data_IF_414493338937
#
_entry.id   IF_414493338937
#
_cell.length_a   1.000
_cell.length_b   1.000
_cell.length_c   1.000
_cell.angle_alpha   90.00
_cell.angle_beta   90.00
_cell.angle_gamma   90.00
#
_symmetry.space_group_name_H-M   'P 1'
#
loop_
_entity.id
_entity.type
_entity.pdbx_description
1 polymer ?
#
# COMPACT_ATOMS: atom_id res chain seq x y z
N UNK A 1 34.27 -21.89 18.61
CA UNK A 1 32.92 -21.37 19.15
C UNK A 1 31.94 -22.19 18.17
N UNK A 2 31.80 -23.35 18.64
CA UNK A 2 30.54 -24.60 17.50
C UNK A 2 29.52 -24.94 18.71
N UNK A 3 30.10 -25.07 19.59
CA UNK A 3 29.49 -25.88 21.03
C UNK A 3 28.35 -24.76 21.68
N UNK A 4 28.33 -23.57 21.39
CA UNK A 4 27.23 -23.04 22.10
C UNK A 4 26.14 -22.44 21.07
N UNK A 5 25.91 -22.40 20.01
CA UNK A 5 24.81 -21.88 19.27
C UNK A 5 23.75 -23.08 19.03
N UNK A 6 24.12 -24.75 19.94
CA UNK A 6 23.07 -25.46 20.06
C UNK A 6 22.17 -25.33 21.02
N UNK A 7 23.17 -24.94 22.13
CA UNK A 7 21.76 -24.15 23.32
C UNK A 7 21.17 -23.08 23.05
N UNK A 8 21.63 -22.04 22.08
CA UNK A 8 20.92 -21.49 21.82
C UNK A 8 19.76 -21.45 20.87
N UNK A 9 20.01 -22.34 20.17
CA UNK A 9 18.86 -23.09 19.57
C UNK A 9 17.97 -23.73 19.98
N UNK A 10 18.34 -24.14 20.72
CA UNK A 10 17.14 -25.11 21.69
C UNK A 10 16.43 -24.47 22.74
N UNK A 11 16.62 -23.00 23.21
CA UNK A 11 15.77 -22.04 24.41
C UNK A 11 15.21 -21.75 23.20
N UNK A 12 15.24 -21.71 21.81
CA UNK A 12 13.99 -20.72 20.81
C UNK A 12 12.97 -21.65 20.62
N UNK A 13 13.05 -22.77 20.67
CA UNK A 13 11.78 -23.51 20.10
C UNK A 13 10.82 -24.09 21.33
N UNK A 14 11.33 -24.13 22.86
CA UNK A 14 10.60 -24.28 24.34
C UNK A 14 9.34 -22.37 23.87
N UNK A 15 9.55 -21.71 23.13
CA UNK A 15 8.53 -20.79 23.92
C UNK A 15 7.18 -21.06 22.82
N UNK A 16 6.68 -21.73 22.32
CA UNK A 16 6.05 -22.21 20.79
C UNK A 16 5.03 -23.41 21.99
N UNK A 17 4.90 -23.30 23.21
CA UNK A 17 4.47 -24.65 24.10
C UNK A 17 3.72 -24.06 24.77
N UNK A 18 2.68 -23.10 24.07
CA UNK A 18 1.16 -22.58 25.29
C UNK A 18 0.40 -23.28 25.00
N UNK A 19 -0.16 -23.72 25.93
CA UNK A 19 -1.28 -24.63 25.47
C UNK A 19 -2.52 -24.22 24.49
N UNK A 20 -3.28 -25.17 24.04
CA UNK A 20 -4.44 -24.74 23.11
C UNK A 20 -5.55 -24.02 23.84
N UNK A 21 -5.12 -23.73 24.76
CA UNK A 21 -6.84 -23.25 25.88
C UNK A 21 -6.95 -21.88 25.33
N UNK A 22 -7.59 -21.68 23.96
CA UNK A 22 -8.59 -20.45 23.31
C UNK A 22 -8.91 -20.43 22.57
N UNK A 23 -9.06 -21.81 21.94
CA UNK A 23 -9.59 -22.17 20.45
C UNK A 23 -10.84 -21.76 20.62
N UNK A 24 -11.55 -20.90 19.82
CA UNK A 24 -12.85 -20.50 20.06
C UNK A 24 -13.95 -21.33 19.38
N UNK A 25 -13.89 -22.40 18.41
CA UNK A 25 -14.35 -23.50 18.08
C UNK A 25 -13.39 -24.78 18.22
N UNK A 26 -14.56 -25.88 18.78
CA UNK A 26 -13.42 -27.24 19.64
C UNK A 26 -14.79 -28.40 19.21
N UNK A 27 -15.74 -28.03 19.10
CA UNK A 27 -16.78 -29.46 18.53
C UNK A 27 -17.32 -29.51 17.23
N UNK A 28 -17.75 -30.73 16.40
CA UNK A 28 -18.65 -31.14 15.89
C UNK A 28 -19.87 -30.57 15.45
N UNK A 29 -20.29 -29.66 16.46
CA UNK A 29 -21.55 -28.84 16.40
C UNK A 29 -21.66 -27.34 15.98
N UNK A 30 -19.94 -26.78 16.50
CA UNK A 30 -19.27 -25.38 16.10
C UNK A 30 -19.33 -25.82 14.08
N UNK A 31 -19.11 -26.50 13.84
CA UNK A 31 -18.72 -26.70 12.12
C UNK A 31 -19.36 -25.87 11.47
N UNK A 32 -20.68 -25.37 11.22
CA UNK A 32 -21.50 -25.10 10.60
C UNK A 32 -20.62 -23.31 11.05
N UNK A 33 -20.56 -22.73 12.03
CA UNK A 33 -20.23 -21.36 12.80
C UNK A 33 -18.87 -21.56 12.15
N UNK A 34 -18.19 -22.07 12.33
CA UNK A 34 -16.81 -22.46 11.51
C UNK A 34 -16.73 -22.04 9.95
N UNK A 35 -17.30 -23.07 9.28
CA UNK A 35 -17.35 -22.77 8.28
C UNK A 35 -17.81 -21.64 7.23
N UNK A 36 -19.17 -20.76 8.32
CA UNK A 36 -19.82 -19.46 7.84
C UNK A 36 -18.32 -18.50 8.14
N UNK A 37 -17.44 -18.01 9.04
CA UNK A 37 -16.70 -17.69 9.28
C UNK A 37 -15.29 -17.44 8.37
N UNK A 38 -15.14 -19.16 8.08
CA UNK A 38 -14.32 -19.45 7.11
C UNK A 38 -14.37 -18.96 5.84
N UNK A 39 -15.99 -18.81 5.23
CA UNK A 39 -16.30 -18.80 4.23
C UNK A 39 -16.35 -17.11 3.86
N UNK A 40 -16.68 -16.53 4.96
CA UNK A 40 -16.77 -14.79 4.80
C UNK A 40 -15.00 -14.35 4.58
N UNK A 41 -14.06 -14.76 5.38
CA UNK A 41 -12.63 -13.96 5.58
C UNK A 41 -12.04 -14.77 4.55
N UNK A 42 -12.79 -15.39 3.38
CA UNK A 42 -12.00 -16.00 2.35
C UNK A 42 -12.39 -15.09 1.24
N UNK A 43 -14.08 -14.86 1.25
CA UNK A 43 -14.36 -13.83 0.29
C UNK A 43 -13.85 -12.72 0.70
N UNK A 44 -13.65 -12.13 1.92
CA UNK A 44 -12.89 -10.94 1.81
C UNK A 44 -11.56 -10.94 1.52
N UNK A 45 -10.76 -11.65 1.73
CA UNK A 45 -9.42 -12.19 1.17
C UNK A 45 -8.93 -12.09 -0.22
N UNK A 46 -10.05 -12.79 -1.23
CA UNK A 46 -10.46 -12.41 -2.53
C UNK A 46 -10.58 -11.51 -2.75
N UNK A 47 -11.57 -10.77 -2.30
CA UNK A 47 -12.06 -8.93 -2.38
C UNK A 47 -10.66 -8.35 -2.34
N UNK A 48 -9.95 -8.19 -1.18
CA UNK A 48 -8.79 -7.37 -0.97
C UNK A 48 -7.47 -7.43 -2.11
N UNK A 49 -7.63 -8.83 -2.13
CA UNK A 49 -6.56 -9.00 -3.65
C UNK A 49 -6.57 -8.74 -4.68
N UNK A 50 -8.20 -8.79 -4.75
CA UNK A 50 -8.63 -7.93 -6.11
C UNK A 50 -8.78 -6.70 -6.40
N UNK A 51 -8.56 -5.83 -5.29
CA UNK A 51 -8.46 -4.03 -5.01
C UNK A 51 -7.04 -4.32 -4.91
N UNK A 52 -6.39 -5.14 -4.35
CA UNK A 52 -4.96 -4.77 -4.47
C UNK A 52 -4.32 -4.87 -5.64
N UNK A 53 -4.59 -5.58 -6.97
CA UNK A 53 -4.49 -6.07 -8.17
C UNK A 53 -4.83 -4.74 -8.78
N UNK A 54 -6.00 -4.46 -8.38
CA UNK A 54 -6.05 -2.89 -9.45
C UNK A 54 -5.49 -1.44 -9.31
N UNK A 55 -5.56 -1.60 -7.67
CA UNK A 55 -4.38 -0.24 -7.13
C UNK A 55 -3.00 -0.68 -8.04
N UNK A 56 -2.20 -1.97 -7.73
CA UNK A 56 -0.96 -2.41 -8.22
C UNK A 56 -1.03 -1.66 -9.77
N UNK A 57 -2.04 -2.48 -10.40
CA UNK A 57 -1.90 -1.71 -11.94
C UNK A 57 -2.72 -0.30 -12.94
N UNK A 58 -2.95 0.42 -11.37
CA UNK A 58 -3.11 1.62 -11.82
C UNK A 58 -2.00 2.22 -11.15
N UNK A 59 -0.87 2.48 -10.28
CA UNK A 59 0.12 2.75 -9.89
C UNK A 59 1.14 3.14 -11.42
N UNK A 60 1.29 2.50 -12.47
CA UNK A 60 2.11 2.97 -13.47
C UNK A 60 1.38 4.13 -14.12
N UNK A 61 -0.23 4.39 -14.20
CA UNK A 61 -0.76 5.02 -14.48
C UNK A 61 -0.45 6.79 -13.77
N UNK A 62 -0.56 6.47 -12.47
CA UNK A 62 0.02 7.28 -11.76
C UNK A 62 1.60 8.33 -11.99
N UNK A 63 2.57 7.56 -11.86
CA UNK A 63 3.61 7.53 -12.22
C UNK A 63 4.01 8.63 -13.63
N UNK A 64 3.36 7.76 -14.50
CA UNK A 64 3.59 8.65 -15.73
C UNK A 64 2.53 10.18 -15.94
N UNK A 65 1.20 10.13 -15.18
CA UNK A 65 1.13 11.56 -14.48
C UNK A 65 1.93 12.06 -14.02
N UNK A 66 2.49 11.69 -13.14
CA UNK A 66 3.22 12.60 -12.10
C UNK A 66 4.50 13.10 -12.89
N UNK A 67 5.09 12.33 -13.88
CA UNK A 67 6.10 12.45 -14.78
C UNK A 67 6.30 13.60 -15.62
N UNK A 68 4.88 13.09 -16.42
CA UNK A 68 4.15 14.36 -17.40
C UNK A 68 4.20 15.54 -16.78
N UNK A 69 4.10 16.11 -15.31
CA UNK A 69 3.22 17.13 -15.11
C UNK A 69 4.60 17.52 -14.30
N UNK A 70 5.39 16.71 -14.08
CA UNK A 70 7.17 17.08 -13.75
C UNK A 70 7.62 18.12 -15.19
N UNK A 71 7.78 17.31 -15.97
CA UNK A 71 8.52 17.88 -17.22
C UNK A 71 7.60 18.85 -17.92
N UNK A 72 6.26 19.20 -17.68
CA UNK A 72 5.96 20.53 -18.05
C UNK A 72 6.08 21.54 -16.98
N UNK A 73 5.70 21.40 -15.79
CA UNK A 73 6.33 22.25 -14.55
C UNK A 73 7.90 23.03 -15.08
N UNK A 74 9.01 21.48 -15.15
CA UNK A 74 10.53 22.29 -15.82
C UNK A 74 10.55 22.92 -16.67
N UNK A 75 9.64 23.07 -17.86
CA UNK A 75 10.04 23.41 -19.02
C UNK A 75 9.18 24.57 -19.08
N UNK A 76 7.96 24.88 -18.37
CA UNK A 76 7.39 26.11 -18.08
C UNK A 76 8.37 26.91 -16.89
N UNK A 77 9.14 26.43 -16.31
CA UNK A 77 9.93 27.34 -15.19
C UNK A 77 11.33 27.59 -16.21
N UNK A 78 11.68 26.93 -16.81
CA UNK A 78 12.55 27.14 -18.20
C UNK A 78 12.11 28.83 -18.68
N UNK A 79 10.97 28.73 -19.08
CA UNK A 79 10.61 29.56 -20.15
C UNK A 79 10.34 30.83 -19.64
N UNK A 80 9.96 30.77 -18.06
CA UNK A 80 9.68 32.00 -17.11
C UNK A 80 10.53 32.30 -16.89
N UNK A 81 11.99 31.76 -16.23
CA UNK A 81 12.96 32.00 -16.47
C UNK A 81 13.94 32.84 -17.78
N UNK A 82 13.77 32.52 -18.67
CA UNK A 82 14.22 33.23 -20.07
C UNK A 82 13.13 34.60 -20.75
N UNK A 83 11.98 34.40 -19.74
CA UNK A 83 11.29 35.25 -20.08
C UNK A 83 11.24 36.51 -18.97
N UNK A 84 11.83 36.16 -17.67
CA UNK A 84 12.38 37.11 -16.86
C UNK A 84 13.26 38.05 -17.35
N UNK A 85 14.55 37.03 -17.65
CA UNK A 85 15.56 37.77 -18.29
C UNK A 85 15.44 38.71 -19.27
N UNK A 86 14.49 38.91 -20.16
CA UNK A 86 14.44 39.56 -21.22
C UNK A 86 13.68 40.94 -20.40
N UNK A 87 12.48 40.49 -19.40
CA UNK A 87 11.99 41.84 -19.03
C UNK A 87 13.10 43.07 -18.22
N UNK A 88 14.26 42.78 -18.22
CA UNK A 88 15.33 43.70 -17.00
C UNK A 88 15.46 44.91 -17.67
N UNK A 89 15.17 44.98 -19.15
CA UNK A 89 15.39 46.23 -19.63
C UNK A 89 14.10 47.28 -19.79
N UNK A 90 13.50 47.34 -18.99
CA UNK A 90 12.30 48.19 -18.49
C UNK A 90 10.92 48.50 -19.64
N UNK A 91 11.00 47.34 -20.25
CA UNK A 91 9.99 47.26 -20.91
C UNK A 91 8.98 46.63 -20.39
N UNK A 92 7.69 47.51 -20.02
CA UNK A 92 6.56 47.07 -19.54
C UNK A 92 5.68 45.68 -20.21
N UNK A 93 5.90 45.47 -21.86
CA UNK A 93 5.28 44.64 -22.31
C UNK A 93 5.95 43.51 -21.49
N UNK A 94 7.36 42.92 -21.90
CA UNK A 94 8.17 41.84 -21.34
C UNK A 94 7.81 41.56 -19.55
N UNK A 95 7.48 42.94 -18.98
CA UNK A 95 7.40 42.37 -17.42
C UNK A 95 5.86 41.74 -17.21
N UNK A 96 5.26 42.38 -18.31
CA UNK A 96 3.69 41.08 -18.36
C UNK A 96 3.64 40.06 -18.59
N UNK A 97 4.51 39.82 -19.34
CA UNK A 97 4.82 38.55 -20.24
C UNK A 97 5.76 37.92 -19.34
N UNK A 98 6.26 38.18 -18.62
CA UNK A 98 7.51 37.28 -17.28
C UNK A 98 6.34 37.02 -16.37
N UNK A 99 5.23 38.03 -15.77
CA UNK A 99 4.07 38.11 -14.46
C UNK A 99 3.66 36.33 -15.06
N UNK A 100 2.69 36.95 -16.05
CA UNK A 100 1.95 35.65 -17.08
C UNK A 100 3.05 34.55 -16.98
N UNK A 101 4.23 34.11 -17.18
CA UNK A 101 4.68 33.00 -17.39
C UNK A 101 5.13 32.56 -16.13
N UNK A 102 4.98 33.71 -14.70
CA UNK A 102 5.93 32.85 -13.74
C UNK A 102 4.43 32.36 -13.00
N UNK A 103 3.50 32.90 -13.30
CA UNK A 103 1.82 32.51 -12.52
C UNK A 103 1.55 31.04 -13.20
N UNK A 104 1.97 30.79 -14.51
CA UNK A 104 1.73 29.65 -15.48
C UNK A 104 3.04 28.42 -14.54
N UNK A 105 4.07 29.02 -14.43
CA UNK A 105 5.32 28.11 -13.96
C UNK A 105 4.65 27.85 -12.50
N UNK A 106 4.16 28.75 -11.41
CA UNK A 106 3.82 28.46 -10.18
C UNK A 106 2.45 27.35 -10.03
N UNK A 107 1.67 27.34 -11.17
CA UNK A 107 0.60 26.54 -11.25
C UNK A 107 0.52 24.92 -11.44
N UNK A 108 1.69 25.29 -12.63
CA UNK A 108 2.16 23.53 -12.84
C UNK A 108 2.86 23.39 -12.27
N UNK A 109 3.88 24.01 -11.47
CA UNK A 109 4.61 23.21 -10.18
C UNK A 109 3.61 22.73 -9.21
N UNK A 110 2.62 23.54 -8.77
CA UNK A 110 1.81 22.42 -8.00
C UNK A 110 0.41 21.64 -8.50
N UNK A 111 0.56 21.37 -9.70
CA UNK A 111 0.05 20.75 -10.12
C UNK A 111 0.98 19.32 -10.56
N UNK A 112 2.17 19.18 -11.01
CA UNK A 112 3.36 18.68 -10.57
C UNK A 112 3.49 18.01 -9.09
N UNK A 113 3.35 18.68 -8.20
CA UNK A 113 3.22 18.38 -6.53
C UNK A 113 1.86 17.40 -6.40
N UNK A 114 0.56 17.99 -6.83
CA UNK A 114 -0.15 16.88 -6.39
C UNK A 114 -0.08 15.65 -7.12
N UNK A 115 0.08 15.67 -8.13
CA UNK A 115 0.68 14.41 -9.41
C UNK A 115 0.78 13.68 -8.12
N UNK A 116 2.29 14.03 -7.59
CA UNK A 116 3.40 13.53 -6.92
C UNK A 116 2.63 13.06 -5.67
N UNK A 117 1.78 13.18 -5.09
CA UNK A 117 0.74 13.50 -3.82
C UNK A 117 -0.27 12.12 -4.13
N UNK A 118 -0.65 12.19 -5.19
CA UNK A 118 -1.54 10.85 -5.91
C UNK A 118 -0.71 9.55 -6.18
N UNK A 119 0.86 9.42 -6.07
CA UNK A 119 1.58 8.67 -6.23
C UNK A 119 1.36 7.91 -4.83
N UNK A 120 2.07 9.08 -3.86
CA UNK A 120 2.05 8.53 -2.50
C UNK A 120 0.87 7.98 -2.02
N UNK A 121 -0.50 8.58 -2.10
CA UNK A 121 -1.66 8.22 -1.73
C UNK A 121 -1.95 6.33 -2.77
N UNK A 122 -1.69 6.23 -3.61
CA UNK A 122 -1.62 5.29 -4.42
C UNK A 122 -0.76 3.86 -3.27
N UNK A 123 0.16 4.42 -3.48
CA UNK A 123 1.05 3.25 -2.33
C UNK A 123 0.94 3.26 -0.85
N UNK A 124 0.08 4.21 -0.75
CA UNK A 124 -0.86 3.96 0.98
C UNK A 124 -1.65 3.27 0.89
N UNK A 125 -2.35 3.01 -0.14
CA UNK A 125 -3.82 2.73 -0.23
C UNK A 125 -3.10 1.12 -0.74
N UNK A 126 -2.13 1.08 -1.30
CA UNK A 126 -1.26 -0.34 -1.66
C UNK A 126 -0.65 -1.30 -0.22
N UNK A 127 -0.46 -0.42 0.92
CA UNK A 127 0.44 -0.82 1.66
C UNK A 127 -0.54 -1.24 2.93
N UNK A 128 -2.03 -0.60 2.93
CA UNK A 128 -2.69 -0.81 3.75
C UNK A 128 -3.94 -1.90 3.26
N UNK A 129 -3.57 -2.44 1.66
CA UNK A 129 -4.42 -3.15 1.79
C UNK A 129 -3.52 -4.35 1.57
N UNK A 130 -2.73 -4.93 1.43
CA UNK A 130 -1.48 -5.75 1.67
C UNK A 130 -1.72 -6.03 3.17
N UNK A 131 -1.57 -5.27 4.23
CA UNK A 131 -1.78 -5.51 5.62
C UNK A 131 -3.11 -5.71 5.76
N UNK A 132 -4.08 -5.59 5.53
CA UNK A 132 -5.54 -5.84 5.64
C UNK A 132 -5.21 -7.45 5.25
N UNK A 133 -5.01 -7.79 4.00
CA UNK A 133 -5.11 -9.17 3.30
C UNK A 133 -4.68 -10.57 4.14
N UNK A 134 -2.99 -9.39 4.74
CA UNK A 134 -1.87 -10.45 5.54
C UNK A 134 -3.03 -11.11 6.55
N UNK A 135 -3.37 -10.24 7.56
CA UNK A 135 -4.42 -9.84 8.81
C UNK A 135 -5.68 -11.35 8.23
N UNK A 136 -6.46 -10.71 7.33
CA UNK A 136 -6.99 -11.77 6.77
C UNK A 136 -6.79 -13.80 6.46
N UNK A 137 -5.57 -13.63 5.92
CA UNK A 137 -5.11 -14.62 5.80
C UNK A 137 -4.35 -15.12 7.00
N UNK A 138 -4.00 -14.90 7.70
CA UNK A 138 -4.13 -15.15 9.46
C UNK A 138 -5.43 -15.74 10.12
N UNK A 139 -6.53 -14.97 9.89
CA UNK A 139 -7.55 -15.45 10.62
C UNK A 139 -8.04 -17.02 9.91
N UNK A 140 -7.85 -16.78 7.79
CA UNK A 140 -8.26 -18.49 7.31
C UNK A 140 -7.22 -19.22 7.49
N UNK A 141 -6.30 -19.03 7.83
CA UNK A 141 -5.43 -19.94 8.51
C UNK A 141 -5.41 -20.46 9.49
N UNK A 142 -5.91 -19.69 10.33
CA UNK A 142 -6.50 -20.05 12.21
C UNK A 142 -7.80 -20.74 11.98
N UNK A 143 -8.91 -20.57 11.46
CA UNK A 143 -9.68 -21.13 10.93
C UNK A 143 -9.65 -22.96 10.32
N UNK A 144 -8.84 -22.82 9.12
CA UNK A 144 -8.63 -24.11 8.59
C UNK A 144 -8.07 -24.96 9.69
N UNK A 145 -7.09 -24.16 10.39
CA UNK A 145 -6.04 -25.20 11.65
C UNK A 145 -7.51 -25.80 12.74
N UNK A 146 -8.72 -24.93 13.05
CA UNK A 146 -9.54 -25.22 13.85
C UNK A 146 -9.99 -26.47 13.45
N UNK A 147 -10.50 -26.61 11.90
CA UNK A 147 -11.76 -27.06 11.02
C UNK A 147 -10.63 -28.51 10.99
N UNK A 148 -9.66 -28.37 10.51
CA UNK A 148 -8.41 -29.39 11.06
C UNK A 148 -8.66 -30.43 12.13
N UNK A 149 -8.49 -29.70 13.27
CA UNK A 149 -9.06 -30.01 15.11
C UNK A 149 -9.77 -30.88 15.34
N UNK A 150 -10.75 -30.11 14.68
CA UNK A 150 -12.44 -30.80 15.08
C UNK A 150 -12.39 -32.14 14.21
N UNK A 151 -11.96 -32.14 12.78
CA UNK A 151 -12.34 -33.25 11.89
C UNK A 151 -10.80 -34.51 12.52
N UNK A 152 -10.42 -34.09 13.29
CA UNK A 152 -9.45 -35.18 13.84
C UNK A 152 -10.05 -35.85 15.40
N UNK A 153 -11.07 -35.25 16.06
CA UNK A 153 -10.97 -35.80 16.94
C UNK A 153 -12.19 -37.68 16.72
N UNK A 154 -11.64 -38.28 17.51
CA UNK A 154 -12.24 -39.47 17.42
C UNK A 154 -13.77 -39.39 17.50
N UNK A 155 -14.55 -39.82 16.23
CA UNK A 155 -15.92 -39.77 16.20
C UNK A 155 -16.97 -40.67 17.51
#
# INVERSE_FOLDING_TARGET
>A
MKKNILFLAMAFCCLFALPAAGQKYKTPADTVRLNQELVKASNEAARLTAELAVAQNNLPGYVARAEKAHATAEGTAQQSSDQAGKATNGNVSDARSAKKKARRAFNDAENASDARNDIKKQQRKIDRLTAQLEQKQKIVSGLEEMRGNIRSLPQ
#
